data_IF_214148646313
#
_entry.id   IF_214148646313
#
_cell.length_a   1.000
_cell.length_b   1.000
_cell.length_c   1.000
_cell.angle_alpha   90.00
_cell.angle_beta   90.00
_cell.angle_gamma   90.00
#
_symmetry.space_group_name_H-M   'P 1'
#
loop_
_entity.id
_entity.type
_entity.pdbx_description
1 polymer ?
#
# COMPACT_ATOMS: atom_id res chain seq x y z
N UNK A 1 3.84 21.14 -23.85
CA UNK A 1 5.19 21.30 -23.05
C UNK A 1 5.56 20.24 -22.19
N UNK A 2 6.28 19.20 -23.01
CA UNK A 2 6.40 17.94 -22.09
C UNK A 2 7.77 17.73 -21.49
N UNK A 3 8.49 18.59 -21.08
CA UNK A 3 9.60 18.63 -20.61
C UNK A 3 9.90 18.73 -19.07
N UNK A 4 9.89 18.71 -18.13
CA UNK A 4 9.61 18.91 -16.63
C UNK A 4 9.71 17.96 -15.86
N UNK A 5 8.87 16.88 -16.34
CA UNK A 5 8.74 15.31 -15.72
C UNK A 5 10.30 14.87 -15.34
N UNK A 6 11.71 14.87 -16.28
CA UNK A 6 13.17 14.25 -15.78
C UNK A 6 13.20 14.80 -14.30
N UNK A 7 12.90 16.18 -14.05
CA UNK A 7 13.73 16.66 -13.15
C UNK A 7 12.95 16.34 -11.89
N UNK A 8 12.05 16.38 -11.47
CA UNK A 8 10.68 16.09 -10.08
C UNK A 8 10.87 14.27 -9.59
N UNK A 9 11.12 13.88 -10.91
CA UNK A 9 11.59 12.44 -10.67
C UNK A 9 12.79 11.49 -10.30
N UNK A 10 14.05 12.53 -9.83
CA UNK A 10 14.99 12.06 -9.24
C UNK A 10 15.24 10.96 -8.17
N UNK A 11 15.84 9.58 -8.68
CA UNK A 11 16.10 8.46 -7.71
C UNK A 11 16.54 9.21 -5.96
N UNK A 12 17.57 10.59 -5.83
CA UNK A 12 17.87 10.68 -4.48
C UNK A 12 16.33 11.44 -3.72
N UNK A 13 15.27 12.33 -4.51
CA UNK A 13 14.60 12.62 -4.19
C UNK A 13 13.19 11.43 -3.92
N UNK A 14 13.30 10.12 -4.12
CA UNK A 14 11.92 9.65 -3.92
C UNK A 14 13.36 8.62 -3.01
N UNK A 15 14.35 8.24 -2.96
CA UNK A 15 14.88 7.82 -1.62
C UNK A 15 14.71 8.28 -0.03
N UNK A 16 14.97 9.70 0.04
CA UNK A 16 14.69 10.83 0.72
C UNK A 16 13.27 10.71 1.23
N UNK A 17 11.83 10.56 0.23
CA UNK A 17 10.52 10.89 0.64
C UNK A 17 10.35 9.79 1.10
N UNK A 18 11.23 8.20 0.90
CA UNK A 18 11.18 6.75 1.18
C UNK A 18 11.47 7.03 2.86
N UNK A 19 12.49 7.82 3.33
CA UNK A 19 13.36 7.33 4.03
C UNK A 19 12.01 8.66 5.43
N UNK A 20 11.95 9.61 4.89
CA UNK A 20 10.88 10.48 5.73
C UNK A 20 9.79 9.60 6.33
N UNK A 21 9.07 8.93 5.30
CA UNK A 21 7.62 8.25 5.45
C UNK A 21 7.80 7.30 6.45
N UNK A 22 9.42 6.37 6.20
CA UNK A 22 9.53 5.38 7.21
C UNK A 22 9.70 6.06 8.64
N UNK A 23 10.67 7.01 8.52
CA UNK A 23 10.63 7.83 10.26
C UNK A 23 8.98 8.04 10.88
N UNK A 24 8.34 8.43 9.63
CA UNK A 24 7.07 9.39 9.83
C UNK A 24 5.99 8.21 10.71
N UNK A 25 6.32 6.95 10.21
CA UNK A 25 5.29 5.69 10.21
C UNK A 25 6.24 5.50 11.58
N UNK A 26 7.25 4.55 11.92
CA UNK A 26 7.70 4.55 13.36
C UNK A 26 7.49 5.45 14.26
N UNK A 27 7.98 6.90 14.22
CA UNK A 27 7.31 7.81 15.03
C UNK A 27 6.33 7.78 15.13
N UNK A 28 4.90 7.62 14.46
CA UNK A 28 3.34 7.24 14.84
C UNK A 28 3.34 6.29 15.32
N UNK A 29 3.90 4.91 15.27
CA UNK A 29 3.92 3.65 15.83
C UNK A 29 4.18 3.86 17.15
N UNK A 30 5.75 4.70 17.67
CA UNK A 30 6.03 4.46 19.10
C UNK A 30 4.91 4.70 20.25
N UNK A 31 4.12 5.52 20.11
CA UNK A 31 3.14 6.27 21.04
C UNK A 31 2.30 4.84 21.15
N UNK A 32 1.71 4.37 20.78
CA UNK A 32 1.17 3.04 20.94
C UNK A 32 1.95 1.93 21.39
N UNK A 33 3.05 1.52 20.92
CA UNK A 33 3.91 0.76 21.57
C UNK A 33 4.37 0.79 22.97
N UNK A 34 4.85 2.02 23.37
CA UNK A 34 4.81 2.53 25.05
C UNK A 34 3.81 2.09 25.66
N UNK A 35 2.31 1.89 25.16
CA UNK A 35 1.06 1.77 25.72
C UNK A 35 1.33 0.69 26.98
N UNK A 36 2.23 -0.63 26.14
CA UNK A 36 2.00 -2.01 26.69
C UNK A 36 3.43 -2.24 27.68
N UNK A 37 3.58 -2.64 28.65
CA UNK A 37 4.00 -3.20 29.38
C UNK A 37 4.53 -4.35 29.76
N UNK A 38 5.01 -5.28 30.05
CA UNK A 38 5.43 -6.45 30.48
C UNK A 38 5.11 -6.79 31.74
N UNK A 39 4.05 -7.17 32.10
CA UNK A 39 3.92 -7.54 34.03
C UNK A 39 4.25 -8.92 34.14
N UNK A 40 4.86 -9.48 34.80
CA UNK A 40 4.74 -11.20 36.23
C UNK A 40 4.06 -11.22 36.20
N UNK A 41 2.64 -12.20 35.86
CA UNK A 41 1.64 -12.69 36.97
C UNK A 41 1.82 -14.06 36.95
N UNK A 42 1.40 -14.16 38.37
CA UNK A 42 1.74 -15.70 39.06
C UNK A 42 0.37 -16.52 38.85
N UNK A 43 -0.29 -17.34 38.44
CA UNK A 43 -1.48 -18.07 38.10
C UNK A 43 -1.72 -18.42 39.77
N UNK A 44 -2.66 -18.45 40.29
CA UNK A 44 -2.95 -18.59 41.93
C UNK A 44 -3.21 -20.42 41.65
N UNK A 45 -3.09 -21.06 40.54
CA UNK A 45 -3.52 -22.32 40.38
C UNK A 45 -2.89 -23.14 40.41
N UNK A 46 -1.60 -22.97 39.54
CA UNK A 46 -0.36 -23.50 39.21
C UNK A 46 1.02 -22.97 39.67
N UNK A 47 0.98 -21.92 40.17
CA UNK A 47 2.07 -21.59 40.74
C UNK A 47 3.46 -20.85 39.72
N UNK A 48 2.87 -20.68 38.28
CA UNK A 48 3.79 -20.24 37.23
C UNK A 48 3.43 -19.10 37.03
N UNK A 49 4.66 -18.55 36.69
CA UNK A 49 4.84 -17.08 36.28
C UNK A 49 5.27 -17.18 35.01
N UNK A 50 4.13 -16.56 34.40
CA UNK A 50 4.06 -16.14 33.21
C UNK A 50 3.86 -14.60 32.97
N UNK A 51 5.15 -13.70 31.57
CA UNK A 51 4.60 -12.75 31.39
C UNK A 51 3.58 -12.52 30.38
N UNK A 52 2.66 -11.68 30.95
CA UNK A 52 1.48 -11.36 30.10
C UNK A 52 1.69 -9.74 29.93
N UNK A 53 1.49 -9.09 28.60
CA UNK A 53 1.36 -7.57 28.23
C UNK A 53 -0.05 -7.08 29.04
N UNK A 54 0.61 -6.06 29.95
CA UNK A 54 -0.82 -5.38 30.72
C UNK A 54 -0.73 -3.58 30.16
N UNK A 55 -1.35 -2.94 30.24
CA UNK A 55 -1.43 -1.54 29.66
C UNK A 55 -1.78 -0.36 30.43
N UNK A 56 -0.46 0.05 30.53
CA UNK A 56 0.43 1.24 31.81
C UNK A 56 -0.44 2.16 32.11
N UNK A 57 -1.16 3.00 31.43
CA UNK A 57 -1.33 4.40 31.21
C UNK A 57 -2.96 4.65 31.62
N UNK A 58 -3.48 5.79 31.99
CA UNK A 58 -4.84 5.97 32.08
C UNK A 58 -5.84 5.80 31.21
N UNK A 59 -6.82 5.37 31.78
CA UNK A 59 -8.16 4.41 30.84
C UNK A 59 -8.28 5.57 29.48
N UNK A 60 -8.71 6.67 30.62
CA UNK A 60 -9.01 8.03 29.40
C UNK A 60 -7.46 8.42 28.34
N UNK A 61 -6.50 8.56 28.28
CA UNK A 61 -5.34 9.02 27.44
C UNK A 61 -5.37 7.90 26.59
N UNK A 62 -5.74 6.54 27.00
CA UNK A 62 -5.28 5.35 26.49
C UNK A 62 -6.53 5.13 25.25
N UNK A 63 -7.95 5.68 25.65
CA UNK A 63 -9.14 5.49 24.59
C UNK A 63 -8.43 6.51 23.64
N UNK A 64 -8.32 7.35 23.80
CA UNK A 64 -8.04 8.98 22.84
C UNK A 64 -6.93 8.56 21.76
N UNK A 65 -5.88 8.07 22.10
CA UNK A 65 -4.89 7.56 21.55
C UNK A 65 -4.85 6.21 20.54
N UNK A 66 -5.86 5.44 21.38
CA UNK A 66 -6.30 3.87 20.15
C UNK A 66 -7.44 4.75 19.15
N UNK A 67 -8.54 6.01 19.93
CA UNK A 67 -9.28 6.05 18.89
C UNK A 67 -9.04 6.75 17.62
N UNK A 68 -7.37 7.84 17.63
CA UNK A 68 -6.92 8.45 16.80
C UNK A 68 -6.07 7.32 15.68
N UNK A 69 -5.34 6.66 16.64
CA UNK A 69 -4.43 5.70 15.70
C UNK A 69 -5.21 4.77 15.00
N UNK A 70 -6.69 3.92 15.75
CA UNK A 70 -7.02 2.80 14.68
C UNK A 70 -7.79 3.44 13.76
N UNK A 71 -8.52 4.55 14.19
CA UNK A 71 -9.89 5.14 13.33
C UNK A 71 -9.40 6.29 12.43
N UNK A 72 -8.78 7.32 13.06
CA UNK A 72 -8.51 8.70 12.32
C UNK A 72 -7.37 8.32 11.19
N UNK A 73 -6.30 8.24 12.00
CA UNK A 73 -5.01 7.50 10.59
C UNK A 73 -5.37 6.83 9.44
N UNK A 74 -6.02 5.58 9.55
CA UNK A 74 -6.46 5.04 8.47
C UNK A 74 -7.48 5.74 7.35
N UNK A 75 -8.35 6.54 8.35
CA UNK A 75 -9.11 7.06 7.27
C UNK A 75 -8.84 8.73 6.79
N UNK A 76 -7.57 9.09 7.24
CA UNK A 76 -6.87 9.71 6.80
C UNK A 76 -6.10 9.22 5.23
N UNK A 77 -5.08 8.76 5.50
CA UNK A 77 -4.75 7.43 4.87
C UNK A 77 -5.40 7.08 3.59
N UNK A 78 -6.65 6.83 3.86
CA UNK A 78 -7.89 6.19 2.43
C UNK A 78 -7.84 7.47 1.89
N UNK A 79 -8.54 8.73 2.47
CA UNK A 79 -8.90 9.77 2.03
C UNK A 79 -7.83 10.67 0.54
N UNK A 80 -6.30 10.39 1.15
CA UNK A 80 -5.30 10.77 0.62
C UNK A 80 -5.08 9.47 -0.41
N UNK A 81 -5.28 8.82 -0.38
CA UNK A 81 -4.86 7.30 -1.47
C UNK A 81 -6.37 7.54 -2.49
N UNK A 82 -7.16 8.01 -2.02
CA UNK A 82 -8.30 7.98 -3.09
C UNK A 82 -7.96 9.51 -4.05
N UNK A 83 -8.02 10.56 -3.02
CA UNK A 83 -7.60 11.69 -3.76
C UNK A 83 -6.19 11.59 -4.80
N UNK A 84 -5.31 10.98 -4.50
CA UNK A 84 -3.61 10.01 -5.35
C UNK A 84 -4.34 9.62 -6.75
N UNK A 85 -5.48 8.50 -6.47
CA UNK A 85 -5.50 7.76 -7.88
C UNK A 85 -6.49 8.89 -8.61
N UNK A 86 -7.64 9.56 -8.28
CA UNK A 86 -8.34 10.82 -8.72
C UNK A 86 -7.35 11.59 -9.67
N UNK A 87 -6.11 11.86 -8.71
CA UNK A 87 -5.53 12.72 -9.64
C UNK A 87 -4.86 12.12 -10.62
N UNK A 88 -4.24 11.50 -10.42
CA UNK A 88 -3.47 10.46 -11.35
C UNK A 88 -4.27 10.04 -12.31
N UNK A 89 -5.60 9.81 -12.10
CA UNK A 89 -6.74 9.32 -13.71
C UNK A 89 -6.92 10.50 -14.65
N UNK A 90 -7.00 11.54 -13.67
CA UNK A 90 -7.61 12.85 -14.42
C UNK A 90 -6.17 13.09 -15.35
N UNK A 91 -5.15 13.06 -14.72
CA UNK A 91 -3.92 13.41 -15.72
C UNK A 91 -3.39 12.65 -16.72
N UNK A 92 -3.97 11.18 -16.49
CA UNK A 92 -3.31 10.42 -17.33
C UNK A 92 -4.56 10.30 -18.20
N UNK A 93 -6.06 10.45 -17.89
CA UNK A 93 -7.09 10.94 -19.02
C UNK A 93 -6.71 12.30 -20.13
N UNK A 94 -6.39 13.55 -19.55
CA UNK A 94 -6.01 14.49 -20.30
C UNK A 94 -4.60 13.94 -21.02
N UNK A 95 -3.30 13.60 -20.38
CA UNK A 95 -2.59 13.47 -21.07
C UNK A 95 -2.79 12.27 -22.86
N UNK A 96 -3.60 11.14 -22.34
CA UNK A 96 -4.29 10.15 -23.33
C UNK A 96 -5.35 11.48 -24.57
N UNK A 97 -5.86 12.06 -24.20
CA UNK A 97 -6.31 12.91 -25.03
C UNK A 97 -5.77 13.76 -25.69
N UNK A 98 -4.39 14.25 -25.26
CA UNK A 98 -4.13 15.15 -25.85
C UNK A 98 -2.83 14.66 -26.45
N UNK A 99 -2.66 13.50 -26.62
CA UNK A 99 -1.57 12.65 -27.43
C UNK A 99 -2.84 11.56 -28.87
N UNK A 100 -4.31 11.87 -28.30
CA UNK A 100 -4.95 11.33 -29.82
C UNK A 100 -5.36 12.01 -30.63
N UNK A 101 -5.04 13.94 -30.28
CA UNK A 101 -5.39 15.11 -31.12
C UNK A 101 -4.15 15.21 -32.27
N UNK A 102 -3.04 14.48 -31.66
CA UNK A 102 -1.51 14.74 -31.99
C UNK A 102 -1.45 14.04 -33.22
N UNK A 103 -1.87 12.28 -33.20
CA UNK A 103 -1.73 11.81 -34.44
C UNK A 103 -2.54 11.88 -35.44
N UNK A 104 -3.34 12.55 -35.39
CA UNK A 104 -4.17 12.63 -36.64
C UNK A 104 -3.80 13.98 -37.42
N UNK A 105 -2.41 14.70 -36.84
CA UNK A 105 -2.20 15.57 -37.54
C UNK A 105 -0.59 15.48 -38.43
N UNK A 106 0.16 14.54 -38.31
CA UNK A 106 1.69 13.96 -38.17
C UNK A 106 1.79 12.98 -39.36
N UNK A 107 1.98 13.17 -40.56
CA UNK A 107 2.53 12.11 -41.91
C UNK A 107 2.99 13.04 -43.31
N UNK A 108 4.30 13.42 -42.72
CA UNK A 108 4.78 14.03 -44.00
C UNK A 108 6.40 14.04 -44.06
N UNK A 109 6.48 13.56 -43.09
CA UNK A 109 8.08 13.92 -42.93
C UNK A 109 8.26 12.41 -42.63
N UNK A 110 9.68 11.91 -43.22
CA UNK A 110 10.67 10.33 -42.40
C UNK A 110 11.17 10.43 -41.03
N UNK A 111 12.03 11.62 -41.19
CA UNK A 111 12.54 11.90 -39.38
C UNK A 111 11.15 12.08 -38.49
N UNK A 112 10.64 13.24 -38.60
CA UNK A 112 9.34 12.98 -37.89
C UNK A 112 8.99 11.81 -37.06
N UNK A 113 8.46 11.07 -38.66
CA UNK A 113 7.62 9.28 -37.85
C UNK A 113 9.01 8.64 -37.20
N UNK A 114 10.13 8.70 -37.34
CA UNK A 114 11.10 7.85 -36.46
C UNK A 114 11.04 8.29 -34.81
N UNK A 115 11.12 10.00 -35.12
CA UNK A 115 10.89 10.88 -33.41
C UNK A 115 9.56 10.33 -33.20
N UNK A 116 8.42 10.35 -33.47
CA UNK A 116 7.06 10.45 -33.25
C UNK A 116 6.73 8.61 -32.76
N UNK A 117 7.64 7.86 -33.46
CA UNK A 117 7.37 6.54 -33.29
C UNK A 117 8.24 6.24 -31.99
N UNK A 118 9.43 6.78 -31.66
CA UNK A 118 10.44 6.63 -30.63
C UNK A 118 9.83 6.92 -29.24
N UNK A 119 8.90 8.04 -29.52
CA UNK A 119 8.27 9.06 -28.59
C UNK A 119 7.39 8.35 -27.68
N UNK A 120 6.31 7.68 -28.78
CA UNK A 120 5.24 6.99 -28.67
C UNK A 120 5.44 5.31 -27.35
N UNK A 121 6.52 5.05 -27.75
CA UNK A 121 7.11 3.61 -27.47
C UNK A 121 7.32 4.30 -26.08
N UNK A 122 8.26 4.87 -25.37
CA UNK A 122 8.13 5.65 -24.43
C UNK A 122 7.62 6.24 -23.72
N UNK A 123 6.22 7.23 -24.04
CA UNK A 123 4.98 7.05 -23.64
C UNK A 123 3.97 5.67 -23.33
N UNK A 124 4.13 4.77 -24.01
CA UNK A 124 3.41 3.59 -23.60
C UNK A 124 3.96 2.67 -22.53
N UNK A 125 5.33 2.97 -22.01
CA UNK A 125 6.00 2.63 -21.04
C UNK A 125 5.47 2.53 -19.88
N UNK A 126 6.11 4.13 -19.59
CA UNK A 126 5.40 5.19 -18.71
C UNK A 126 3.98 5.21 -18.69
N UNK A 127 3.14 4.92 -19.28
CA UNK A 127 1.45 4.40 -19.02
C UNK A 127 1.46 3.12 -18.53
N UNK A 128 1.97 2.07 -18.76
CA UNK A 128 2.15 0.64 -17.87
C UNK A 128 2.42 0.89 -16.43
N UNK A 129 3.48 1.76 -16.22
CA UNK A 129 4.04 2.17 -14.91
C UNK A 129 2.62 2.58 -14.54
N UNK A 130 2.54 3.61 -14.85
CA UNK A 130 1.29 4.21 -14.12
C UNK A 130 0.06 3.55 -14.01
N UNK A 131 -0.29 2.74 -15.10
CA UNK A 131 -1.54 1.68 -14.62
C UNK A 131 -1.43 0.81 -13.76
N UNK A 132 -0.09 0.39 -13.15
CA UNK A 132 0.33 -0.94 -12.43
C UNK A 132 -0.16 0.37 -10.71
N UNK A 133 0.48 1.18 -10.53
CA UNK A 133 0.38 2.14 -9.44
C UNK A 133 -1.02 2.15 -9.48
N UNK A 134 -1.60 2.82 -9.97
CA UNK A 134 -3.32 3.14 -10.39
C UNK A 134 -3.84 1.55 -9.83
N UNK A 135 -3.69 -0.18 -10.41
CA UNK A 135 -3.97 -0.78 -10.06
C UNK A 135 -3.83 -1.18 -8.37
N UNK A 136 -2.59 -0.58 -8.12
CA UNK A 136 -1.96 -1.48 -6.74
C UNK A 136 -2.96 -0.42 -5.64
N UNK A 137 -3.12 0.96 -6.04
CA UNK A 137 -4.24 1.86 -5.15
C UNK A 137 -5.37 1.22 -5.34
N UNK A 138 -5.98 0.83 -6.50
CA UNK A 138 -7.23 0.72 -6.48
C UNK A 138 -7.57 -1.20 -5.53
N UNK A 139 -6.21 -1.77 -5.54
CA UNK A 139 -6.46 -3.21 -4.64
C UNK A 139 -6.57 -2.53 -2.93
N UNK A 140 -5.84 -1.85 -2.40
CA UNK A 140 -5.48 -1.48 -1.52
C UNK A 140 -6.70 -0.24 -0.90
N UNK A 141 -6.92 -0.01 -2.03
CA UNK A 141 -8.80 1.02 -1.14
C UNK A 141 -9.71 -0.20 -1.03
N UNK A 142 -10.18 -1.19 -1.96
CA UNK A 142 -10.95 -2.25 -1.29
C UNK A 142 -10.61 -3.09 -0.34
N UNK A 143 -9.24 -3.33 -0.24
CA UNK A 143 -8.59 -4.24 1.00
C UNK A 143 -8.97 -3.87 2.20
N UNK A 144 -9.06 -1.65 2.28
CA UNK A 144 -9.51 -1.72 3.03
C UNK A 144 -10.32 -0.86 3.74
N UNK A 145 -11.11 -1.52 2.68
CA UNK A 145 -13.00 -1.11 2.99
C UNK A 145 -13.60 -1.88 4.05
N UNK A 146 -13.08 -3.02 4.54
CA UNK A 146 -13.25 -3.92 5.51
C UNK A 146 -13.22 -3.38 7.30
N UNK A 147 -11.90 -2.82 7.01
CA UNK A 147 -11.06 -2.30 8.16
C UNK A 147 -11.96 -0.91 8.31
N UNK A 148 -12.51 -0.12 7.08
CA UNK A 148 -12.52 1.10 7.85
C UNK A 148 -14.24 0.58 8.19
N UNK A 149 -15.01 -0.04 7.58
CA UNK A 149 -16.72 -0.57 8.24
C UNK A 149 -16.60 -0.94 9.13
N UNK A 150 -15.45 -1.90 9.90
CA UNK A 150 -15.90 -1.99 11.37
C UNK A 150 -14.97 -1.29 12.10
N UNK A 151 -13.76 -0.27 11.84
CA UNK A 151 -13.84 0.51 12.64
C UNK A 151 -14.23 1.79 12.86
N UNK A 152 -15.50 2.49 12.16
CA UNK A 152 -16.42 3.11 12.20
C UNK A 152 -17.88 2.20 13.04
N UNK A 153 -17.41 0.96 12.45
CA UNK A 153 -18.61 0.56 14.01
C UNK A 153 -18.24 0.15 15.25
N UNK A 154 -17.07 0.16 15.21
CA UNK A 154 -16.46 0.08 16.50
C UNK A 154 -17.11 2.21 17.16
N UNK A 155 -17.22 3.08 16.49
CA UNK A 155 -16.98 4.41 16.86
C UNK A 155 -18.81 4.67 17.61
N UNK A 156 -19.40 4.07 17.04
CA UNK A 156 -20.90 4.23 16.76
C UNK A 156 -21.60 3.53 17.86
N UNK A 157 -21.50 2.15 18.08
CA UNK A 157 -21.77 0.81 19.16
C UNK A 157 -20.11 0.86 19.60
N UNK A 158 -20.03 1.30 21.09
CA UNK A 158 -19.07 1.16 22.07
C UNK A 158 -18.97 -0.34 22.21
N UNK A 159 -20.61 -1.10 22.44
CA UNK A 159 -20.81 -2.50 22.64
C UNK A 159 -19.82 -3.21 21.66
N UNK A 160 -19.48 -2.80 20.37
CA UNK A 160 -18.71 -3.67 19.16
C UNK A 160 -17.84 -3.88 19.94
N UNK A 161 -16.96 -3.76 20.74
CA UNK A 161 -15.58 -3.99 21.01
C UNK A 161 -15.34 -5.63 21.64
N UNK A 162 -14.04 -5.77 21.93
CA UNK A 162 -13.64 -7.00 22.85
C UNK A 162 -13.71 -7.02 24.18
N UNK A 163 -14.18 -8.50 24.17
CA UNK A 163 -14.81 -8.56 25.52
C UNK A 163 -16.43 -8.20 25.82
N UNK A 164 -17.19 -8.03 25.11
CA UNK A 164 -18.61 -7.30 24.89
C UNK A 164 -19.15 -7.97 24.33
N UNK A 165 -21.02 -7.80 24.32
CA UNK A 165 -22.17 -8.44 24.10
C UNK A 165 -22.04 -8.51 22.57
N UNK A 166 -21.47 -8.34 21.49
CA UNK A 166 -21.50 -8.25 20.03
C UNK A 166 -19.60 -8.95 19.83
N UNK A 167 -19.15 -9.57 20.73
CA UNK A 167 -17.75 -9.76 20.39
C UNK A 167 -17.37 -10.98 19.34
N UNK A 168 -18.41 -12.12 18.98
CA UNK A 168 -17.68 -12.82 17.86
C UNK A 168 -18.27 -11.64 16.53
N UNK A 169 -19.28 -11.09 16.35
CA UNK A 169 -19.36 -10.16 14.90
C UNK A 169 -17.98 -9.83 14.52
N UNK A 170 -17.69 -9.12 15.86
CA UNK A 170 -16.49 -8.34 16.01
C UNK A 170 -15.06 -9.08 15.76
N UNK A 171 -14.94 -10.17 16.17
CA UNK A 171 -13.82 -11.16 15.40
C UNK A 171 -13.76 -11.53 14.28
N UNK A 172 -15.23 -11.81 13.44
CA UNK A 172 -15.61 -12.41 12.44
C UNK A 172 -14.99 -10.84 11.16
N UNK A 173 -15.46 -10.05 11.86
CA UNK A 173 -15.12 -8.62 10.79
C UNK A 173 -13.63 -8.48 10.56
N UNK A 174 -13.04 -8.41 12.03
CA UNK A 174 -11.38 -8.08 12.22
C UNK A 174 -11.17 -9.35 11.36
N UNK A 175 -11.40 -10.60 11.58
CA UNK A 175 -10.39 -11.59 11.13
C UNK A 175 -10.33 -11.17 8.82
N UNK A 176 -11.94 -11.13 8.64
CA UNK A 176 -11.97 -10.69 7.47
C UNK A 176 -11.06 -9.72 7.26
N UNK A 177 -11.03 -8.59 7.79
CA UNK A 177 -10.19 -7.52 7.33
C UNK A 177 -8.71 -7.40 7.38
N UNK A 178 -8.32 -8.46 8.40
CA UNK A 178 -6.78 -8.98 8.65
C UNK A 178 -6.43 -9.96 7.35
N UNK A 179 -7.23 -10.69 6.76
CA UNK A 179 -7.40 -11.59 5.70
C UNK A 179 -7.24 -10.76 4.73
N UNK A 180 -8.01 -9.35 3.94
CA UNK A 180 -8.22 -8.60 3.32
C UNK A 180 -6.93 -7.63 3.32
N UNK A 181 -6.16 -7.37 4.20
CA UNK A 181 -5.11 -7.03 4.41
C UNK A 181 -3.71 -7.36 4.15
N UNK A 182 -3.69 -8.83 4.38
CA UNK A 182 -2.41 -10.02 3.66
C UNK A 182 -2.27 -10.25 2.48
N UNK A 183 -3.94 -10.34 1.73
CA UNK A 183 -3.86 -10.52 0.87
C UNK A 183 -3.59 -9.42 -0.31
N UNK A 184 -4.02 -7.87 0.05
CA UNK A 184 -3.26 -6.62 -0.24
C UNK A 184 -1.84 -7.06 -0.78
N UNK A 185 -1.19 -7.19 0.41
CA UNK A 185 0.31 -7.16 0.11
C UNK A 185 1.15 -8.56 -0.41
N UNK A 186 0.14 -9.27 -0.18
CA UNK A 186 0.18 -10.74 -1.37
C UNK A 186 0.14 -10.51 -3.24
N UNK A 187 -1.25 -9.87 -3.19
CA UNK A 187 -1.05 -9.57 -5.01
C UNK A 187 -0.25 -8.63 -5.60
N UNK A 188 0.08 -7.58 -4.64
CA UNK A 188 1.40 -6.66 -5.25
C UNK A 188 2.41 -7.37 -6.15
N UNK A 189 3.22 -8.17 -6.10
CA UNK A 189 3.75 -9.61 -6.57
C UNK A 189 3.44 -9.37 -7.84
N UNK A 190 2.31 -9.76 -8.21
CA UNK A 190 1.65 -10.27 -9.68
C UNK A 190 1.30 -9.65 -10.45
N UNK A 191 0.88 -8.09 -9.78
CA UNK A 191 0.94 -6.57 -10.66
C UNK A 191 1.80 -6.44 -11.25
N UNK A 192 3.40 -6.41 -10.30
CA UNK A 192 4.32 -6.34 -10.79
C UNK A 192 4.88 -6.75 -11.89
N UNK A 193 4.69 -8.50 -11.98
CA UNK A 193 4.97 -9.57 -12.52
C UNK A 193 4.14 -8.81 -14.18
N UNK A 194 2.87 -8.63 -14.17
CA UNK A 194 2.02 -8.11 -15.30
C UNK A 194 2.59 -7.19 -15.60
N UNK A 195 2.45 -6.10 -15.13
CA UNK A 195 2.68 -4.36 -15.74
C UNK A 195 4.34 -4.28 -16.13
N UNK A 196 5.15 -4.61 -15.22
CA UNK A 196 6.22 -4.21 -15.09
C UNK A 196 7.93 -5.22 -16.12
N UNK A 197 7.78 -5.19 -17.16
CA UNK A 197 8.46 -6.22 -18.12
C UNK A 197 10.18 -6.13 -17.44
N UNK A 198 10.89 -4.80 -16.72
CA UNK A 198 12.13 -5.01 -15.98
C UNK A 198 12.01 -6.24 -15.58
N UNK A 199 10.76 -6.20 -14.02
CA UNK A 199 10.85 -6.93 -12.97
C UNK A 199 10.57 -8.30 -13.31
N UNK A 200 9.36 -8.64 -14.49
CA UNK A 200 9.41 -10.15 -15.04
C UNK A 200 10.34 -10.58 -15.59
N UNK A 201 11.47 -9.39 -16.31
CA UNK A 201 13.09 -10.58 -16.80
C UNK A 201 13.42 -10.79 -16.09
N UNK A 202 14.32 -10.05 -14.60
CA UNK A 202 14.49 -10.64 -13.11
C UNK A 202 14.37 -11.59 -12.41
N UNK A 203 12.65 -11.62 -12.59
CA UNK A 203 11.88 -13.20 -12.20
C UNK A 203 12.14 -14.23 -12.41
N UNK A 204 12.20 -14.35 -14.14
CA UNK A 204 12.63 -15.18 -14.94
C UNK A 204 14.07 -15.57 -15.13
N UNK A 205 15.20 -14.88 -14.59
CA UNK A 205 16.38 -14.75 -14.74
C UNK A 205 16.79 -14.80 -13.26
N UNK A 206 16.45 -15.13 -12.47
CA UNK A 206 16.36 -15.92 -11.07
C UNK A 206 15.51 -17.27 -11.09
N UNK A 207 14.96 -17.58 -11.66
CA UNK A 207 14.02 -18.88 -12.13
C UNK A 207 14.63 -19.76 -12.91
N UNK A 208 15.27 -19.20 -13.58
CA UNK A 208 16.45 -19.61 -14.90
C UNK A 208 17.58 -20.34 -14.62
N UNK A 209 18.36 -19.41 -13.47
CA UNK A 209 19.46 -19.45 -13.07
C UNK A 209 19.69 -20.70 -12.31
N UNK A 210 18.42 -21.28 -11.54
CA UNK A 210 18.37 -22.07 -10.67
C UNK A 210 17.72 -23.94 -11.54
N UNK A 211 17.45 -23.78 -12.70
CA UNK A 211 17.55 -24.93 -13.75
C UNK A 211 18.67 -25.27 -14.18
N UNK A 212 19.61 -24.53 -14.09
CA UNK A 212 20.56 -24.57 -15.24
C UNK A 212 22.08 -25.31 -13.96
N UNK A 213 21.84 -25.16 -12.67
CA UNK A 213 22.64 -25.42 -11.57
C UNK A 213 22.38 -26.93 -11.26
N UNK A 214 21.55 -27.53 -11.44
CA UNK A 214 21.04 -28.73 -11.01
C UNK A 214 21.04 -29.57 -12.38
N UNK A 215 21.99 -29.43 -13.66
CA UNK A 215 22.22 -30.49 -14.37
C UNK A 215 23.58 -30.57 -15.00
N UNK A 216 24.32 -29.95 -14.53
CA UNK A 216 25.54 -30.32 -14.67
C UNK A 216 26.46 -30.76 -13.44
N UNK A 217 25.85 -31.72 -12.16
CA UNK A 217 26.44 -32.48 -11.27
C UNK A 217 25.62 -34.23 -11.08
N UNK A 218 25.70 -34.32 -12.57
CA UNK A 218 25.53 -35.82 -12.67
C UNK A 218 26.18 -36.27 -13.63
#
# INVERSE_FOLDING_TARGET
MPLQFKSVFTKSRTVTAVLILFILAVSFHIPVMSMFTIVWSTEPQSNVSFPYVTRKSSDSIIRYSDMLNRTTLPWINFIIMIACVAIIKLKLYQSSRVRRSQTSKSVSDPKQAHEAANNHERSSKDLRVIQSVVLICCIFIVSQLPFLVYSTGRLINPEFDVFKKQQNLFYIFTTISRTFSYLNASVNIFVYYNYNSKYRLIFLSITKWKVTSTSETQ
#
